data_IF_216375382441
#
_entry.id   IF_216375382441
#
_cell.length_a   1.000
_cell.length_b   1.000
_cell.length_c   1.000
_cell.angle_alpha   90.00
_cell.angle_beta   90.00
_cell.angle_gamma   90.00
#
_symmetry.space_group_name_H-M   'P 1'
#
loop_
_entity.id
_entity.type
_entity.pdbx_description
1 polymer ?
#
# COMPACT_ATOMS: atom_id res chain seq x y z
N UNK A 1 -15.37 -4.75 6.83
CA UNK A 1 -15.65 -6.04 6.43
C UNK A 1 -16.15 -6.47 4.75
N UNK A 2 -17.52 -5.55 4.72
CA UNK A 2 -17.78 -5.44 2.88
C UNK A 2 -17.23 -4.99 1.83
N UNK A 3 -16.71 -3.98 2.24
CA UNK A 3 -16.19 -2.80 1.44
C UNK A 3 -14.63 -4.02 1.52
N UNK A 4 -14.00 -4.04 2.35
CA UNK A 4 -13.14 -4.45 2.41
C UNK A 4 -12.49 -6.05 1.37
N UNK A 5 -13.90 -6.51 1.47
CA UNK A 5 -14.29 -8.19 0.40
C UNK A 5 -14.21 -7.84 -0.74
N UNK A 6 -14.91 -6.79 -0.91
CA UNK A 6 -15.64 -6.12 -2.25
C UNK A 6 -14.32 -5.79 -3.23
N UNK A 7 -13.36 -4.84 -2.70
CA UNK A 7 -12.25 -4.29 -2.90
C UNK A 7 -11.16 -5.17 -3.55
N UNK A 8 -11.14 -6.48 -2.26
CA UNK A 8 -10.10 -7.52 -2.68
C UNK A 8 -10.09 -8.25 -4.09
N UNK A 9 -12.12 -8.54 -3.98
CA UNK A 9 -12.46 -8.92 -5.07
C UNK A 9 -12.24 -8.82 -6.47
N UNK A 10 -12.73 -7.09 -6.65
CA UNK A 10 -12.21 -6.04 -7.52
C UNK A 10 -10.91 -6.42 -8.25
N UNK A 11 -9.79 -6.33 -7.28
CA UNK A 11 -8.48 -6.17 -7.64
C UNK A 11 -7.72 -7.98 -7.77
N UNK A 12 -8.40 -8.86 -7.70
CA UNK A 12 -8.22 -9.97 -8.35
C UNK A 12 -8.63 -10.41 -9.32
N UNK A 13 -9.41 -9.51 -10.08
CA UNK A 13 -10.13 -10.07 -11.65
C UNK A 13 -8.83 -9.16 -12.51
N UNK A 14 -8.34 -10.15 -14.06
CA UNK A 14 -7.48 -9.65 -14.88
C UNK A 14 -7.55 -8.47 -14.92
N UNK A 15 -9.41 -8.23 -15.87
CA UNK A 15 -9.16 -7.20 -16.12
C UNK A 15 -8.96 -5.82 -15.65
N UNK A 16 -9.01 -5.82 -14.22
CA UNK A 16 -8.65 -4.59 -13.37
C UNK A 16 -7.61 -4.61 -12.94
N UNK A 17 -6.44 -6.01 -13.08
CA UNK A 17 -5.06 -5.91 -12.59
C UNK A 17 -4.54 -5.32 -13.97
N UNK A 18 -4.62 -5.30 -15.23
CA UNK A 18 -4.60 -4.99 -16.19
C UNK A 18 -4.66 -3.27 -16.62
N UNK A 19 -5.42 -3.44 -16.54
CA UNK A 19 -5.95 -2.01 -16.32
C UNK A 19 -5.00 -0.69 -15.57
N UNK A 20 -5.18 -1.55 -14.04
CA UNK A 20 -4.13 -0.93 -13.56
C UNK A 20 -2.02 -1.02 -14.02
N UNK A 21 -1.89 -2.33 -14.22
CA UNK A 21 -0.94 -2.12 -15.16
C UNK A 21 -0.39 -1.36 -16.40
N UNK A 22 -0.93 -1.00 -17.20
CA UNK A 22 -1.44 -0.45 -18.23
C UNK A 22 -0.97 1.12 -17.57
N UNK A 23 -1.15 1.50 -16.45
CA UNK A 23 -1.20 3.00 -15.49
C UNK A 23 0.06 3.17 -14.68
N UNK A 24 1.21 1.95 -15.22
CA UNK A 24 2.65 1.73 -14.46
C UNK A 24 2.45 1.35 -13.03
N UNK A 25 1.27 0.84 -12.49
CA UNK A 25 1.31 0.82 -10.83
C UNK A 25 1.10 -1.18 -11.29
N UNK A 26 2.01 -1.56 -10.25
CA UNK A 26 1.88 -2.90 -9.81
C UNK A 26 0.61 -3.60 -8.75
N UNK A 27 -0.12 -4.30 -9.20
CA UNK A 27 -1.64 -4.85 -7.73
C UNK A 27 -0.94 -5.42 -6.70
N UNK A 28 -0.81 -5.06 -5.60
CA UNK A 28 -0.22 -6.47 -4.59
C UNK A 28 -1.40 -6.48 -3.27
N UNK A 29 -2.61 -7.09 -3.30
CA UNK A 29 -3.63 -7.06 -2.60
C UNK A 29 -3.02 -7.25 -1.03
N UNK A 30 -3.35 -6.37 -0.01
CA UNK A 30 -2.80 -7.27 1.34
C UNK A 30 -4.58 -7.18 1.83
N UNK A 31 -4.90 -8.13 2.69
CA UNK A 31 -5.92 -7.88 3.88
C UNK A 31 -5.95 -7.14 4.74
N UNK A 32 -6.98 -6.31 5.62
CA UNK A 32 -6.92 -6.04 6.43
C UNK A 32 -5.70 -5.69 7.78
N UNK A 33 -5.47 -7.19 7.94
CA UNK A 33 -4.79 -7.59 9.20
C UNK A 33 -3.55 -7.54 8.21
N UNK A 34 -3.08 -7.96 7.34
CA UNK A 34 -1.86 -7.79 6.56
C UNK A 34 -1.44 -6.34 6.39
N UNK A 35 -1.92 -5.39 5.88
CA UNK A 35 -2.00 -4.42 5.69
C UNK A 35 -1.92 -3.24 7.00
N UNK A 36 -2.48 -3.66 8.10
CA UNK A 36 -2.05 -2.61 9.29
C UNK A 36 -0.78 -2.96 9.68
N UNK A 37 -0.27 -4.25 9.34
CA UNK A 37 1.30 -4.72 9.87
C UNK A 37 2.28 -4.04 8.77
N UNK A 38 1.76 -3.79 7.61
CA UNK A 38 2.60 -2.82 6.69
C UNK A 38 2.65 -1.91 6.83
N UNK A 39 1.90 -0.92 6.95
CA UNK A 39 2.20 0.12 7.36
C UNK A 39 2.67 0.91 8.90
N UNK A 40 2.28 0.06 9.97
CA UNK A 40 3.30 0.10 11.20
C UNK A 40 4.94 -0.13 10.66
N UNK A 41 4.61 -1.53 9.87
CA UNK A 41 6.55 -1.56 9.75
C UNK A 41 7.53 -0.36 8.29
N UNK A 42 6.03 0.42 7.72
CA UNK A 42 6.59 1.02 6.89
C UNK A 42 6.77 2.82 7.12
N UNK A 43 5.88 3.12 8.82
CA UNK A 43 6.00 3.96 8.94
C UNK A 43 7.19 4.03 10.18
N UNK A 44 7.84 3.08 10.90
CA UNK A 44 8.95 2.88 11.35
C UNK A 44 10.42 2.63 10.02
N UNK A 45 10.39 2.58 9.26
CA UNK A 45 11.18 1.95 8.55
C UNK A 45 11.62 3.84 8.07
N UNK A 46 10.65 4.45 7.21
CA UNK A 46 10.98 5.95 7.09
C UNK A 46 11.03 6.86 7.95
N UNK A 47 10.55 6.83 9.13
CA UNK A 47 10.62 7.81 9.91
C UNK A 47 12.25 7.51 10.37
N UNK A 48 12.20 6.01 10.63
CA UNK A 48 14.03 6.11 10.92
C UNK A 48 15.27 6.62 9.84
N UNK A 49 14.72 6.34 8.26
CA UNK A 49 15.64 7.21 7.57
C UNK A 49 15.50 8.48 7.28
N UNK A 50 14.29 8.94 7.84
CA UNK A 50 14.00 10.41 7.09
C UNK A 50 15.13 11.37 8.66
N UNK A 51 15.08 10.63 9.59
CA UNK A 51 16.20 11.14 10.50
C UNK A 51 17.44 10.86 10.67
N UNK A 52 17.79 9.71 9.82
CA UNK A 52 19.34 9.44 9.68
C UNK A 52 19.40 10.38 8.76
N UNK A 53 18.65 10.96 7.75
CA UNK A 53 18.78 11.33 6.39
C UNK A 53 19.22 13.15 7.30
N UNK A 54 18.56 13.68 8.46
CA UNK A 54 18.12 14.59 8.93
C UNK A 54 17.42 15.33 7.83
N UNK A 55 16.12 15.04 7.37
CA UNK A 55 15.18 15.32 7.04
C UNK A 55 14.52 16.11 7.71
N UNK A 56 13.45 17.49 7.61
CA UNK A 56 12.77 18.16 8.86
C UNK A 56 11.78 17.68 7.79
N UNK A 57 10.29 18.39 8.53
CA UNK A 57 9.24 18.55 7.78
C UNK A 57 9.08 20.19 7.47
N UNK A 58 8.70 20.48 5.89
CA UNK A 58 8.58 21.80 5.72
C UNK A 58 7.32 22.56 7.07
N UNK A 59 7.57 23.82 6.67
CA UNK A 59 6.49 24.67 7.49
C UNK A 59 5.45 25.09 6.48
#
# INVERSE_FOLDING_TARGET
>A
DRLSKEILASLKRSDVVERIDKLGFTVEPRDPVTFKSYIVQDLATWTKIAQDAGIQAEE
#
